data_IF_729713425500
#
_entry.id   IF_729713425500
#
_cell.length_a   1.000
_cell.length_b   1.000
_cell.length_c   1.000
_cell.angle_alpha   90.00
_cell.angle_beta   90.00
_cell.angle_gamma   90.00
#
_symmetry.space_group_name_H-M   'P 1'
#
loop_
_entity.id
_entity.type
_entity.pdbx_description
1 polymer ?
#
# COMPACT_ATOMS: atom_id res chain seq x y z
N UNK A 1 -19.26 9.09 -14.98
CA UNK A 1 -18.84 8.01 -15.19
C UNK A 1 -19.56 6.90 -15.30
N UNK A 2 -19.71 6.30 -16.46
CA UNK A 2 -20.37 5.12 -16.70
C UNK A 2 -19.43 3.47 -16.59
N UNK A 3 -19.87 2.92 -15.55
CA UNK A 3 -19.43 1.74 -15.16
C UNK A 3 -20.18 0.96 -16.75
N UNK A 4 -19.10 0.97 -17.89
CA UNK A 4 -19.43 0.52 -18.89
C UNK A 4 -19.75 -1.42 -18.75
N UNK A 5 -20.88 -1.71 -18.59
CA UNK A 5 -21.37 -3.28 -18.03
C UNK A 5 -20.87 -4.38 -19.29
N UNK A 6 -19.88 -4.15 -19.97
CA UNK A 6 -19.25 -4.85 -21.46
C UNK A 6 -18.23 -5.66 -21.35
N UNK A 7 -18.39 -6.48 -19.94
CA UNK A 7 -17.52 -7.73 -19.77
C UNK A 7 -16.24 -7.27 -19.53
N UNK A 8 -14.96 -7.82 -19.24
CA UNK A 8 -13.65 -7.40 -18.93
C UNK A 8 -12.48 -7.48 -20.09
N UNK A 9 -11.63 -6.49 -20.37
CA UNK A 9 -11.06 -6.50 -21.09
C UNK A 9 -9.48 -7.07 -21.26
N UNK A 10 -9.08 -8.11 -22.19
CA UNK A 10 -7.64 -8.02 -21.98
C UNK A 10 -7.17 -7.03 -22.22
N UNK A 11 -5.76 -6.42 -21.38
CA UNK A 11 -4.96 -5.60 -21.56
C UNK A 11 -3.54 -5.84 -21.99
N UNK A 12 -3.34 -6.56 -23.08
CA UNK A 12 -1.43 -7.22 -23.48
C UNK A 12 -0.82 -6.23 -22.91
N UNK A 13 0.60 -6.74 -22.33
CA UNK A 13 1.59 -6.27 -21.39
C UNK A 13 2.12 -5.22 -22.14
N UNK A 14 2.24 -5.32 -23.38
CA UNK A 14 3.19 -4.18 -23.82
C UNK A 14 1.59 -3.14 -24.42
N UNK A 15 0.41 -2.82 -24.28
CA UNK A 15 -0.53 -2.10 -24.14
C UNK A 15 -1.12 -1.52 -23.09
N UNK A 16 -0.02 -1.43 -21.71
CA UNK A 16 -0.77 -1.33 -20.33
C UNK A 16 -0.76 0.36 -20.06
N UNK A 17 0.36 1.17 -21.15
CA UNK A 17 0.53 2.46 -21.09
C UNK A 17 0.89 2.92 -20.11
N UNK A 18 1.98 2.21 -18.73
CA UNK A 18 2.12 3.09 -17.86
C UNK A 18 1.43 2.55 -16.33
N UNK A 19 0.43 2.29 -16.73
CA UNK A 19 -0.88 2.10 -15.59
C UNK A 19 -0.15 0.51 -14.91
N UNK A 20 -0.65 1.01 -13.61
CA UNK A 20 -0.04 -0.16 -12.77
C UNK A 20 -1.60 -0.61 -12.11
N UNK A 21 -1.36 -2.05 -11.23
CA UNK A 21 -2.46 -2.52 -10.61
C UNK A 21 -3.24 -1.85 -9.46
N UNK A 22 -4.82 -1.62 -9.87
CA UNK A 22 -5.60 -0.75 -9.45
C UNK A 22 -5.97 0.67 -9.89
N UNK A 23 -5.26 1.63 -10.73
CA UNK A 23 -5.46 2.81 -11.34
C UNK A 23 -6.86 2.65 -12.78
N UNK A 24 -7.35 3.88 -12.21
CA UNK A 24 -8.48 3.76 -13.00
C UNK A 24 -7.85 4.42 -14.55
N UNK A 25 -8.35 3.63 -15.37
CA UNK A 25 -7.59 3.97 -16.77
C UNK A 25 -8.78 4.38 -17.97
N UNK A 26 -8.71 4.74 -19.19
CA UNK A 26 -9.05 5.17 -20.47
C UNK A 26 -8.45 3.67 -20.94
N UNK A 27 -9.21 3.32 -21.48
CA UNK A 27 -9.14 2.19 -22.86
C UNK A 27 -9.62 2.16 -23.94
N UNK A 28 -8.93 1.96 -25.14
CA UNK A 28 -9.67 1.54 -26.26
C UNK A 28 -9.57 0.61 -26.93
N UNK A 29 -10.96 -0.40 -27.19
CA UNK A 29 -10.88 -1.32 -27.46
C UNK A 29 -10.24 -1.57 -28.89
N UNK A 30 -9.17 -2.61 -29.09
CA UNK A 30 -8.57 -3.24 -29.96
C UNK A 30 -9.36 -4.08 -31.38
N UNK A 31 -9.63 -3.49 -32.26
CA UNK A 31 -10.80 -4.35 -32.98
C UNK A 31 -10.12 -5.11 -34.15
N UNK A 32 -8.78 -4.82 -34.07
CA UNK A 32 -7.68 -5.70 -34.92
C UNK A 32 -6.99 -6.75 -34.35
N UNK A 33 -6.73 -6.73 -33.15
CA UNK A 33 -6.50 -8.60 -32.11
C UNK A 33 -7.87 -9.02 -32.41
N UNK A 34 -6.93 -10.79 -32.43
CA UNK A 34 -7.80 -11.65 -32.51
C UNK A 34 -8.13 -11.89 -30.85
N UNK A 35 -9.57 -12.13 -30.16
CA UNK A 35 -10.09 -12.31 -29.00
C UNK A 35 -8.97 -13.80 -28.51
N UNK A 36 -8.70 -13.27 -27.43
CA UNK A 36 -7.65 -14.07 -26.36
C UNK A 36 -9.32 -15.12 -25.62
N UNK A 37 -9.51 -16.03 -25.78
CA UNK A 37 -10.88 -16.64 -25.54
C UNK A 37 -11.91 -16.02 -25.47
N UNK A 38 -12.38 -15.60 -24.38
CA UNK A 38 -14.13 -14.83 -24.52
C UNK A 38 -13.61 -13.12 -24.18
N UNK A 39 -12.47 -12.70 -24.51
CA UNK A 39 -12.13 -11.46 -23.81
C UNK A 39 -12.00 -10.45 -24.59
N UNK A 40 -12.43 -9.63 -25.52
CA UNK A 40 -12.07 -8.70 -26.49
C UNK A 40 -10.63 -7.54 -25.60
N UNK A 41 -9.58 -7.85 -26.50
CA UNK A 41 -8.04 -6.80 -26.34
C UNK A 41 -8.62 -5.49 -26.30
N UNK A 42 -7.89 -5.02 -25.52
CA UNK A 42 -8.06 -3.42 -25.53
C UNK A 42 -6.51 -2.97 -25.14
N UNK A 43 -6.73 -1.24 -25.29
CA UNK A 43 -5.22 -0.47 -24.79
C UNK A 43 -5.43 0.43 -24.16
N UNK A 44 -4.48 0.44 -23.29
CA UNK A 44 -4.75 1.57 -21.88
C UNK A 44 -4.48 3.46 -23.05
N UNK A 45 -5.16 3.98 -23.03
CA UNK A 45 -4.92 5.73 -23.68
C UNK A 45 -4.57 6.13 -22.68
N UNK A 46 -5.41 6.46 -21.68
CA UNK A 46 -4.43 6.66 -20.45
C UNK A 46 -5.24 6.64 -19.29
N UNK A 47 -4.10 7.29 -17.86
CA UNK A 47 -4.51 6.99 -16.62
C UNK A 47 -5.22 8.28 -15.76
N UNK A 48 -6.52 7.38 -15.45
CA UNK A 48 -7.24 8.75 -14.72
C UNK A 48 -6.70 8.93 -13.58
N UNK A 49 -7.09 8.42 -12.67
CA UNK A 49 -6.26 8.23 -11.47
C UNK A 49 -5.94 6.81 -11.06
N UNK A 50 -4.51 7.17 -10.07
CA UNK A 50 -3.46 6.52 -9.55
C UNK A 50 -4.08 5.82 -8.07
N UNK A 51 -3.60 4.61 -8.05
CA UNK A 51 -4.49 4.10 -6.96
C UNK A 51 -3.34 4.20 -5.89
N UNK A 52 -1.84 3.74 -6.49
CA UNK A 52 -0.53 3.69 -5.98
C UNK A 52 0.49 4.49 -5.61
N UNK A 53 -0.04 5.87 -4.73
CA UNK A 53 0.87 6.85 -4.57
C UNK A 53 1.97 6.65 -3.88
N UNK A 54 1.45 5.90 -3.33
CA UNK A 54 2.65 5.46 -2.23
C UNK A 54 2.89 3.86 -1.96
N UNK A 55 4.07 3.60 -2.11
CA UNK A 55 4.49 2.12 -1.98
C UNK A 55 5.33 1.72 -1.29
N UNK A 56 4.98 0.84 -0.24
CA UNK A 56 6.09 -0.29 0.94
C UNK A 56 6.51 -1.11 0.28
N UNK A 57 7.89 -1.34 1.14
CA UNK A 57 8.78 -2.84 -0.16
C UNK A 57 10.10 -2.68 1.28
N UNK A 58 11.08 -3.10 0.94
CA UNK A 58 12.02 -3.32 1.08
C UNK A 58 13.16 -2.64 0.85
N UNK A 59 14.31 -1.74 0.89
CA UNK A 59 15.11 -0.83 0.52
C UNK A 59 16.04 -2.30 0.14
N UNK A 60 17.15 -2.45 -1.46
CA UNK A 60 17.81 -2.81 -1.90
C UNK A 60 19.10 -2.03 -2.64
N UNK A 61 19.57 -2.51 -2.05
CA UNK A 61 21.16 -1.62 -3.15
C UNK A 61 21.84 -2.41 -3.76
N UNK A 62 21.59 -1.86 -4.87
CA UNK A 62 22.24 -2.15 -6.09
C UNK A 62 23.36 -0.93 -6.97
N UNK A 63 24.49 -1.60 -6.89
CA UNK A 63 25.44 -1.07 -7.04
C UNK A 63 26.18 0.47 -6.19
N UNK A 64 25.54 1.35 -6.67
CA UNK A 64 25.59 2.70 -5.87
C UNK A 64 24.37 3.08 -5.42
N UNK A 65 23.03 2.81 -6.01
CA UNK A 65 21.78 3.02 -6.25
C UNK A 65 20.94 2.43 -4.81
N UNK A 66 20.07 2.73 -4.33
CA UNK A 66 19.35 2.37 -3.87
C UNK A 66 17.80 2.42 -4.62
N UNK A 67 16.82 0.91 -4.29
CA UNK A 67 15.71 0.51 -4.97
C UNK A 67 14.76 0.23 -4.04
N UNK A 68 13.83 0.48 -3.80
CA UNK A 68 12.31 -0.35 -3.18
C UNK A 68 11.87 -1.63 -3.97
N UNK A 69 11.83 -2.66 -3.12
CA UNK A 69 11.14 -3.55 -4.01
C UNK A 69 10.02 -3.47 -3.20
N UNK A 70 8.81 -3.68 -4.18
CA UNK A 70 7.54 -3.77 -3.73
C UNK A 70 7.31 -5.12 -2.84
N UNK A 71 6.28 -5.23 -1.49
CA UNK A 71 5.99 -6.05 -1.38
C UNK A 71 4.75 -6.60 -1.85
N UNK A 72 4.30 -6.26 -2.43
CA UNK A 72 3.00 -6.41 -3.53
C UNK A 72 3.16 -7.00 -5.16
N UNK A 73 3.61 -8.09 -5.24
CA UNK A 73 3.43 -8.74 -6.37
C UNK A 73 2.95 -8.50 -8.11
N UNK A 74 1.49 -7.66 -7.38
CA UNK A 74 0.87 -7.30 -8.16
C UNK A 74 1.83 -5.49 -9.04
N UNK A 75 2.71 -5.09 -8.43
CA UNK A 75 3.47 -3.75 -8.56
C UNK A 75 4.42 -4.12 -9.64
N UNK A 76 4.92 -3.27 -10.94
CA UNK A 76 6.15 -3.35 -11.89
C UNK A 76 6.83 -3.37 -10.92
N UNK A 77 8.23 -4.46 -10.84
CA UNK A 77 9.70 -4.18 -10.37
C UNK A 77 10.14 -3.61 -9.46
N UNK A 78 11.49 -3.42 -9.15
CA UNK A 78 11.95 -2.27 -8.48
C UNK A 78 11.95 -0.40 -8.29
N UNK A 79 11.23 0.28 -7.74
CA UNK A 79 11.26 1.57 -7.74
C UNK A 79 12.51 2.23 -7.49
N UNK A 80 13.37 3.02 -8.46
CA UNK A 80 14.77 3.61 -8.13
C UNK A 80 14.14 4.76 -6.69
N UNK A 81 15.12 5.16 -5.97
CA UNK A 81 14.72 5.97 -4.83
C UNK A 81 15.67 7.24 -5.66
N UNK A 82 15.43 8.70 -5.36
CA UNK A 82 15.83 9.69 -5.93
C UNK A 82 16.08 9.98 -4.30
N UNK A 83 17.10 11.28 -4.44
CA UNK A 83 17.55 12.23 -3.45
C UNK A 83 18.28 11.16 -2.66
N UNK A 84 18.62 12.04 -1.53
CA UNK A 84 20.03 11.76 -1.23
C UNK A 84 19.52 10.17 0.47
N UNK A 85 20.62 8.93 -0.27
CA UNK A 85 20.43 7.70 0.41
C UNK A 85 21.34 7.72 1.40
N UNK A 86 21.95 8.38 1.80
CA UNK A 86 22.98 9.18 3.05
C UNK A 86 22.10 8.03 4.66
N UNK A 87 22.44 7.38 5.41
CA UNK A 87 21.97 6.55 6.81
C UNK A 87 21.24 5.80 6.14
N UNK A 88 20.61 5.30 5.26
CA UNK A 88 19.54 4.17 4.66
C UNK A 88 20.29 3.17 3.84
N UNK A 89 19.86 1.71 4.73
CA UNK A 89 20.84 0.67 4.24
C UNK A 89 19.87 -0.60 3.82
N UNK A 90 20.75 -1.19 2.98
CA UNK A 90 19.44 -2.44 2.37
C UNK A 90 19.05 -3.64 3.06
N UNK A 91 17.91 -3.78 3.23
CA UNK A 91 17.16 -4.62 4.20
C UNK A 91 16.58 -3.92 5.14
N UNK A 92 16.19 -2.61 5.17
CA UNK A 92 15.46 -1.79 5.65
C UNK A 92 13.78 -2.03 5.07
N UNK A 93 12.66 -1.95 5.77
CA UNK A 93 11.67 -1.61 5.21
C UNK A 93 11.42 -0.33 5.36
N UNK A 94 10.60 0.17 3.86
CA UNK A 94 10.29 1.66 3.69
C UNK A 94 9.23 1.46 3.14
N UNK A 95 8.71 2.97 3.40
CA UNK A 95 7.52 3.66 2.42
C UNK A 95 8.05 4.54 1.38
N UNK A 96 7.85 4.30 0.01
CA UNK A 96 8.36 5.51 -1.27
C UNK A 96 6.76 6.11 -1.39
N UNK A 97 7.02 7.47 -1.58
CA UNK A 97 6.02 7.97 -2.85
C UNK A 97 6.64 8.33 -3.95
N UNK A 98 5.78 7.43 -5.15
CA UNK A 98 6.04 7.51 -6.64
C UNK A 98 5.70 9.04 -6.78
N UNK A 99 6.71 9.44 -7.63
CA UNK A 99 7.26 10.31 -8.27
C UNK A 99 7.12 10.07 -9.73
N UNK A 100 7.81 9.07 -10.14
CA UNK A 100 7.24 8.90 -11.46
C UNK A 100 6.99 7.07 -11.56
N UNK A 101 5.97 6.73 -12.64
CA UNK A 101 5.56 5.70 -12.75
C UNK A 101 6.62 4.67 -13.65
N UNK A 102 7.29 5.32 -14.18
CA UNK A 102 8.46 4.31 -15.37
C UNK A 102 7.78 4.05 -16.62
N UNK A 103 8.22 3.60 -17.56
CA UNK A 103 7.85 3.11 -18.87
C UNK A 103 8.32 3.60 -20.04
N UNK A 104 8.46 2.79 -21.05
CA UNK A 104 9.57 3.28 -22.37
C UNK A 104 10.78 3.05 -22.09
N UNK A 105 11.17 1.91 -21.35
CA UNK A 105 12.00 1.34 -20.47
C UNK A 105 12.78 2.38 -19.67
N UNK A 106 12.78 3.16 -19.12
CA UNK A 106 12.86 3.84 -17.64
C UNK A 106 12.25 3.15 -16.53
N UNK A 107 13.09 3.05 -15.45
CA UNK A 107 11.99 2.59 -14.05
C UNK A 107 10.89 3.43 -13.96
N UNK A 108 10.74 3.00 -12.39
CA UNK A 108 9.88 4.03 -11.63
C UNK A 108 10.75 4.94 -10.90
N UNK A 109 10.67 5.85 -10.17
CA UNK A 109 11.13 6.56 -9.23
C UNK A 109 10.48 6.92 -8.13
N UNK A 110 11.01 7.29 -7.17
CA UNK A 110 10.07 7.21 -6.07
C UNK A 110 11.34 8.17 -4.92
N UNK A 111 10.51 8.79 -4.07
CA UNK A 111 11.11 9.26 -2.91
C UNK A 111 10.64 9.20 -1.58
N UNK A 112 11.64 8.71 -1.28
CA UNK A 112 11.57 7.89 0.51
C UNK A 112 10.82 9.31 1.19
N UNK A 113 9.53 8.16 2.04
CA UNK A 113 8.72 8.95 2.88
C UNK A 113 9.15 8.21 4.21
N UNK A 114 9.26 7.24 4.56
CA UNK A 114 9.71 7.16 5.51
C UNK A 114 10.48 6.01 5.69
N UNK A 115 10.91 5.08 7.20
CA UNK A 115 11.51 3.54 7.66
C UNK A 115 11.30 3.06 8.33
N UNK A 116 10.82 1.84 8.42
CA UNK A 116 10.34 0.80 9.61
C UNK A 116 10.93 0.02 10.09
N UNK A 117 12.12 0.54 9.98
CA UNK A 117 13.35 -0.36 10.56
C UNK A 117 13.50 -1.96 9.79
N UNK A 118 14.27 -3.00 10.44
CA UNK A 118 14.41 -4.08 9.72
C UNK A 118 13.57 -4.78 9.38
N UNK A 119 14.05 -5.41 8.01
CA UNK A 119 12.49 -5.69 7.20
C UNK A 119 12.80 -7.24 7.67
N UNK A 120 11.54 -8.42 7.74
CA UNK A 120 11.32 -9.14 8.49
C UNK A 120 11.05 -8.88 10.14
N UNK A 121 11.35 -7.79 10.47
CA UNK A 121 10.58 -7.88 12.13
C UNK A 121 9.04 -8.03 12.04
N UNK A 122 8.59 -8.21 13.00
CA UNK A 122 7.06 -7.94 13.13
C UNK A 122 6.78 -6.12 13.41
N UNK A 123 7.68 -5.66 13.87
CA UNK A 123 7.23 -4.23 14.38
C UNK A 123 7.73 -3.74 13.27
N UNK A 124 8.70 -4.07 12.05
CA UNK A 124 8.42 -3.09 10.77
C UNK A 124 7.03 -3.77 9.93
N UNK A 125 6.56 -5.05 10.12
CA UNK A 125 5.73 -5.16 9.25
C UNK A 125 4.51 -4.63 9.56
N UNK A 126 4.33 -4.81 11.09
CA UNK A 126 2.97 -4.27 11.88
C UNK A 126 3.34 -2.28 11.43
N UNK A 127 3.98 -1.57 11.38
CA UNK A 127 4.00 -0.37 11.45
C UNK A 127 4.23 -0.09 9.44
N UNK A 128 4.17 -0.83 8.76
CA UNK A 128 4.62 -0.48 7.44
C UNK A 128 2.61 -0.90 6.96
N UNK A 129 1.80 -1.96 7.63
CA UNK A 129 0.58 -1.90 7.36
C UNK A 129 -0.40 -1.12 8.27
N UNK A 130 0.17 0.23 9.25
CA UNK A 130 -0.37 0.64 9.87
C UNK A 130 -0.62 2.10 8.60
N UNK A 131 1.08 2.64 8.02
CA UNK A 131 1.49 2.77 7.23
C UNK A 131 0.27 3.31 6.27
N UNK A 132 0.23 1.83 5.39
CA UNK A 132 -0.76 1.48 4.16
C UNK A 132 -2.13 2.02 4.42
N UNK A 133 -2.91 1.87 6.01
CA UNK A 133 -3.67 2.20 5.91
C UNK A 133 -4.32 3.47 6.60
N UNK A 134 -3.16 4.03 6.64
CA UNK A 134 -3.36 5.97 6.75
C UNK A 134 -3.98 5.87 8.76
N UNK A 135 -3.53 4.19 9.31
CA UNK A 135 -3.48 4.37 11.13
C UNK A 135 -2.57 5.16 11.71
N UNK A 136 -2.55 6.01 12.50
CA UNK A 136 -1.93 6.88 13.25
C UNK A 136 -1.38 5.45 14.33
N UNK A 137 -0.07 5.43 14.71
CA UNK A 137 0.73 4.83 15.67
C UNK A 137 -0.29 5.70 16.92
N UNK A 138 0.37 6.50 17.05
CA UNK A 138 0.44 7.19 18.36
C UNK A 138 -1.40 7.70 18.38
N UNK A 139 -1.70 7.54 19.82
CA UNK A 139 -2.40 8.03 20.14
C UNK A 139 -2.33 10.10 20.21
N UNK A 140 -3.53 10.67 20.18
CA UNK A 140 -3.37 12.03 20.55
C UNK A 140 -3.12 12.10 21.99
N UNK A 141 -2.29 13.44 22.20
CA UNK A 141 -1.83 13.99 23.79
C UNK A 141 -3.27 13.66 24.44
N UNK A 142 -4.43 14.68 24.26
CA UNK A 142 -6.12 14.42 24.76
C UNK A 142 -6.28 13.29 25.65
N UNK A 143 -5.82 12.17 24.08
CA UNK A 143 -6.43 10.90 24.28
C UNK A 143 -5.65 9.88 25.54
N UNK A 144 -4.12 10.55 25.56
CA UNK A 144 -3.18 9.84 26.58
C UNK A 144 -3.61 10.76 27.68
N UNK A 145 -3.62 11.68 27.93
CA UNK A 145 -4.54 12.27 29.19
C UNK A 145 -5.51 11.69 29.36
N UNK A 146 -6.39 11.47 28.98
CA UNK A 146 -7.56 10.81 29.16
C UNK A 146 -7.99 9.26 29.71
N UNK A 147 -6.49 8.55 29.10
CA UNK A 147 -6.39 7.04 29.44
C UNK A 147 -5.64 6.94 30.96
N UNK A 148 -4.53 8.16 30.93
CA UNK A 148 -4.24 8.14 32.06
C UNK A 148 -4.80 8.58 33.60
N UNK A 149 -5.90 9.75 33.59
CA UNK A 149 -6.86 10.38 34.40
C UNK A 149 -8.02 9.03 34.35
N UNK A 150 -8.02 7.58 33.69
CA UNK A 150 -9.33 6.65 33.67
C UNK A 150 -9.06 6.08 35.34
N UNK A 151 -9.92 5.85 36.22
CA UNK A 151 -9.92 5.31 37.05
C UNK A 151 -9.11 3.31 36.26
N UNK A 152 -8.41 3.00 37.21
CA UNK A 152 -7.96 1.62 37.26
C UNK A 152 -9.09 0.51 36.99
N UNK A 153 -9.69 1.00 38.01
CA UNK A 153 -10.68 0.04 37.94
C UNK A 153 -12.27 0.64 38.09
N UNK A 154 -13.18 -0.42 37.48
CA UNK A 154 -14.25 0.15 37.17
C UNK A 154 -14.98 0.35 38.67
N UNK A 155 -16.14 1.54 39.14
CA UNK A 155 -16.43 1.61 40.61
C UNK A 155 -17.66 0.83 40.77
N UNK A 156 -18.06 0.56 41.81
CA UNK A 156 -19.21 -0.31 42.57
C UNK A 156 -20.46 0.17 41.10
N UNK A 157 -20.41 1.29 41.80
CA UNK A 157 -21.78 1.94 40.99
C UNK A 157 -22.06 1.12 39.63
N UNK A 158 -20.63 1.55 38.61
CA UNK A 158 -21.01 1.57 37.29
C UNK A 158 -21.27 -0.30 36.64
N UNK A 159 -21.11 -0.92 38.09
CA UNK A 159 -21.29 -2.47 37.49
C UNK A 159 -22.82 -2.56 38.18
N UNK A 160 -23.34 -1.90 39.05
CA UNK A 160 -25.25 -1.83 39.53
C UNK A 160 -25.99 -2.53 37.82
N UNK A 161 -26.96 -3.79 38.50
CA UNK A 161 -27.21 -3.72 37.22
C UNK A 161 -26.79 -4.93 35.94
N UNK A 162 -25.55 -5.05 35.88
CA UNK A 162 -24.13 -5.44 34.69
C UNK A 162 -24.73 -7.04 35.03
N UNK A 163 -24.59 -7.72 34.19
CA UNK A 163 -24.30 -9.42 34.48
C UNK A 163 -22.73 -9.74 34.88
N UNK A 164 -22.75 -10.03 35.71
CA UNK A 164 -21.27 -10.71 36.41
C UNK A 164 -20.61 -11.97 35.71
N UNK A 165 -19.79 -12.08 34.62
CA UNK A 165 -19.25 -13.24 33.99
C UNK A 165 -17.60 -13.68 34.62
N UNK A 166 -17.64 -12.98 35.81
CA UNK A 166 -15.60 -12.76 36.18
C UNK A 166 -15.96 -14.63 36.75
N UNK A 167 -17.01 -15.37 36.58
CA UNK A 167 -17.09 -16.77 37.22
C UNK A 167 -17.65 -17.79 36.25
N UNK A 168 -17.32 -16.45 34.75
CA UNK A 168 -17.33 -17.99 33.77
C UNK A 168 -16.26 -18.37 33.01
N UNK A 169 -16.40 -19.51 32.13
CA UNK A 169 -15.38 -19.53 30.99
C UNK A 169 -15.64 -18.53 29.64
N UNK A 170 -14.97 -17.72 29.71
CA UNK A 170 -15.11 -17.09 28.36
C UNK A 170 -14.17 -17.07 27.66
N UNK A 171 -14.68 -18.06 26.48
CA UNK A 171 -13.78 -18.64 25.21
C UNK A 171 -13.67 -17.15 23.99
N UNK A 172 -12.64 -16.99 23.73
CA UNK A 172 -12.30 -15.72 22.31
C UNK A 172 -11.99 -16.44 21.51
#
# INVERSE_FOLDING_TARGET
GGTDRDGDYFIPPRATGGAWHGDKVTIAPDRAAPFDGDRRSARIVSVLERANKTVTGTLRRFERELWLQPDSDKLPGPIKLTGKSRGLHSGEKAAVEVQSYGGGGKPPLGALRETFGKAGTREAAAAAILYNYEIDREFPVNVLEQAEAAAETVPAEALAGRLDLRGGTVIT
#
